data_IF_230069973669
#
_entry.id   IF_230069973669
#
_cell.length_a   1.000
_cell.length_b   1.000
_cell.length_c   1.000
_cell.angle_alpha   90.00
_cell.angle_beta   90.00
_cell.angle_gamma   90.00
#
_symmetry.space_group_name_H-M   'P 1'
#
loop_
_entity.id
_entity.type
_entity.pdbx_description
1 polymer ?
#
# COMPACT_ATOMS: atom_id res chain seq x y z
N UNK A 1 -4.96 -18.65 1.77
CA UNK A 1 -6.10 -17.19 1.90
C UNK A 1 -5.75 -16.98 0.80
N UNK A 2 -6.74 -16.00 -0.02
CA UNK A 2 -5.88 -15.34 -0.84
C UNK A 2 -4.97 -14.03 -0.87
N UNK A 3 -3.95 -13.93 -1.37
CA UNK A 3 -2.97 -12.41 -1.11
C UNK A 3 -3.66 -11.06 -0.76
N UNK A 4 -4.90 -11.34 -1.41
CA UNK A 4 -5.96 -10.23 -1.44
C UNK A 4 -6.72 -9.41 -0.11
N UNK A 5 -6.36 -10.51 0.91
CA UNK A 5 -7.60 -9.84 1.79
C UNK A 5 -6.00 -9.89 2.90
N UNK A 6 -4.66 -9.94 2.97
CA UNK A 6 -3.83 -9.41 3.29
C UNK A 6 -3.56 -8.09 2.92
N UNK A 7 -4.00 -7.27 1.89
CA UNK A 7 -3.27 -6.22 1.62
C UNK A 7 -4.37 -5.34 1.33
N UNK A 8 -5.70 -6.03 1.32
CA UNK A 8 -7.33 -4.76 1.86
C UNK A 8 -7.00 -3.64 2.58
N UNK A 9 -5.90 -4.20 3.69
CA UNK A 9 -6.04 -2.97 4.86
C UNK A 9 -4.54 -1.82 4.20
N UNK A 10 -4.34 -2.25 3.34
CA UNK A 10 -3.20 -1.26 2.88
C UNK A 10 -3.70 -0.44 1.89
N UNK A 11 -4.71 -0.80 0.93
CA UNK A 11 -4.99 -0.12 -0.41
C UNK A 11 -6.25 0.94 0.26
N UNK A 12 -7.13 0.30 1.50
CA UNK A 12 -7.83 0.84 2.44
C UNK A 12 -7.25 1.75 3.18
N UNK A 13 -6.30 1.78 3.25
CA UNK A 13 -5.55 2.96 4.03
C UNK A 13 -4.96 4.24 3.38
N UNK A 14 -4.96 3.74 1.82
CA UNK A 14 -4.79 4.78 1.12
C UNK A 14 -5.49 5.47 0.61
N UNK A 15 -6.80 4.90 0.54
CA UNK A 15 -8.09 5.86 0.26
C UNK A 15 -8.43 6.89 1.85
N UNK A 16 -8.04 6.05 2.99
CA UNK A 16 -8.64 6.75 3.74
C UNK A 16 -7.97 7.82 4.04
N UNK A 17 -6.27 8.16 3.42
CA UNK A 17 -5.99 9.23 3.30
C UNK A 17 -6.45 9.92 2.61
N UNK A 18 -7.23 10.13 2.15
CA UNK A 18 -7.72 10.48 0.44
C UNK A 18 -6.29 10.14 -0.96
N UNK A 19 -6.17 9.09 -0.74
CA UNK A 19 -4.88 8.68 -1.47
C UNK A 19 -5.51 7.59 -2.59
N UNK A 20 -5.11 8.57 -4.01
CA UNK A 20 -5.34 7.58 -5.14
C UNK A 20 -4.77 6.27 -5.27
N UNK A 21 -5.30 5.30 -5.21
CA UNK A 21 -4.79 3.59 -5.85
C UNK A 21 -4.50 3.80 -6.86
N UNK A 22 -3.50 3.52 -7.44
CA UNK A 22 -3.22 3.54 -8.76
C UNK A 22 -3.43 1.90 -9.48
N UNK A 23 -2.81 1.38 -8.73
CA UNK A 23 -2.44 -0.30 -8.99
C UNK A 23 -2.42 -1.27 -7.40
N UNK A 24 -3.43 -2.39 -7.99
CA UNK A 24 -3.41 -2.62 -6.52
C UNK A 24 -3.66 -4.50 -7.51
N UNK A 25 -2.48 -5.13 -8.09
CA UNK A 25 -2.92 -6.51 -8.48
C UNK A 25 -1.40 -7.48 -7.76
N UNK A 26 -2.04 -8.77 -7.89
CA UNK A 26 -0.55 -9.71 -7.58
C UNK A 26 0.33 -9.80 -9.55
N UNK A 27 1.34 -9.71 -8.58
CA UNK A 27 2.57 -9.56 -9.82
C UNK A 27 3.36 -10.38 -9.70
N UNK A 28 3.44 -11.86 -9.98
CA UNK A 28 5.04 -12.30 -10.31
C UNK A 28 5.06 -13.42 -8.83
N UNK A 29 3.92 -13.55 -8.31
CA UNK A 29 3.95 -14.16 -6.82
C UNK A 29 3.75 -12.68 -5.63
N UNK A 30 4.34 -11.75 -6.11
CA UNK A 30 4.40 -10.55 -5.13
C UNK A 30 2.97 -9.69 -5.22
N UNK A 31 2.32 -9.08 -4.15
CA UNK A 31 1.22 -8.07 -4.58
C UNK A 31 1.93 -6.22 -4.87
N UNK A 32 1.46 -6.00 -5.62
CA UNK A 32 1.84 -4.40 -6.63
C UNK A 32 0.82 -3.39 -6.29
N UNK A 33 0.75 -2.99 -5.09
CA UNK A 33 0.37 -1.51 -4.53
C UNK A 33 0.99 -0.65 -5.12
N UNK A 34 0.59 0.55 -6.26
CA UNK A 34 1.08 1.71 -6.72
C UNK A 34 -0.03 2.61 -5.98
N UNK A 35 0.18 3.75 -5.36
CA UNK A 35 -0.92 5.01 -4.87
C UNK A 35 -0.04 6.51 -5.03
N UNK A 36 -0.94 6.80 -5.21
CA UNK A 36 -0.26 8.46 -5.04
C UNK A 36 -1.14 9.48 -3.29
N UNK A 37 -0.57 10.05 -3.08
CA UNK A 37 -0.81 10.69 -2.07
C UNK A 37 -0.66 12.42 -2.50
N UNK A 38 -1.21 13.19 -1.57
CA UNK A 38 -1.05 14.75 -1.56
C UNK A 38 0.20 14.93 -1.11
N UNK A 39 0.45 14.37 -0.12
CA UNK A 39 1.80 14.79 0.61
C UNK A 39 2.93 13.58 0.98
N UNK A 40 3.79 13.92 1.53
CA UNK A 40 4.96 13.23 1.58
C UNK A 40 5.00 12.69 3.53
N UNK A 41 4.20 13.37 4.39
CA UNK A 41 3.12 13.00 5.70
C UNK A 41 2.38 11.46 5.66
N UNK A 42 1.68 11.86 4.15
CA UNK A 42 0.71 11.01 4.49
C UNK A 42 1.11 9.42 3.88
N UNK A 43 2.22 9.63 3.03
CA UNK A 43 3.10 8.56 2.43
C UNK A 43 3.76 7.91 3.63
N UNK A 44 4.91 8.74 4.65
CA UNK A 44 5.17 8.04 5.64
C UNK A 44 4.31 7.39 6.71
N UNK A 45 3.17 8.05 6.83
CA UNK A 45 1.70 6.97 7.63
C UNK A 45 1.42 6.42 7.25
N UNK A 46 1.40 5.89 5.74
CA UNK A 46 0.99 4.97 5.07
C UNK A 46 2.13 3.97 5.45
N UNK A 47 3.69 4.26 5.27
CA UNK A 47 4.73 3.05 5.83
C UNK A 47 4.90 3.24 6.83
N UNK A 48 4.65 3.61 8.04
CA UNK A 48 4.51 3.34 9.49
C UNK A 48 3.12 2.49 9.59
N UNK A 49 2.37 2.71 9.03
CA UNK A 49 0.93 1.32 9.65
C UNK A 49 1.13 0.37 8.52
N UNK A 50 1.69 0.42 7.40
CA UNK A 50 2.52 -0.72 6.85
C UNK A 50 3.27 -1.98 7.82
N UNK A 51 4.12 -0.98 8.61
CA UNK A 51 5.06 -1.60 9.56
C UNK A 51 4.33 -2.26 10.64
N UNK A 52 3.33 -1.34 11.16
CA UNK A 52 2.95 -2.22 12.26
C UNK A 52 2.00 -3.32 11.76
N UNK A 53 1.26 -3.40 10.58
CA UNK A 53 0.75 -4.83 9.62
C UNK A 53 1.82 -5.57 9.75
N UNK A 54 2.81 -5.89 10.68
CA UNK A 54 4.32 -6.71 11.05
C UNK A 54 3.93 -8.20 10.77
N UNK A 55 2.72 -8.56 10.02
CA UNK A 55 2.45 -10.06 9.36
C UNK A 55 2.62 -10.27 7.67
N UNK A 56 2.52 -8.90 7.55
CA UNK A 56 3.14 -9.09 6.08
C UNK A 56 4.24 -9.28 5.62
N UNK A 57 4.67 -10.29 5.44
CA UNK A 57 6.22 -9.89 4.96
C UNK A 57 6.33 -9.14 3.64
N UNK A 58 7.58 -8.30 4.49
CA UNK A 58 7.56 -6.91 3.26
C UNK A 58 8.42 -7.11 1.55
N UNK A 59 8.86 -8.64 1.84
CA UNK A 59 9.61 -9.77 0.74
C UNK A 59 7.99 -9.85 -0.20
N UNK A 60 7.06 -9.88 -0.14
CA UNK A 60 5.71 -10.78 -0.62
C UNK A 60 5.20 -9.24 -1.22
N UNK A 61 5.32 -8.11 -1.20
CA UNK A 61 4.17 -7.03 -1.07
C UNK A 61 5.57 -5.89 -1.91
N UNK A 62 5.17 -5.36 -3.11
CA UNK A 62 5.81 -3.97 -3.29
C UNK A 62 4.44 -2.71 -3.13
N UNK A 63 5.16 -2.08 -2.35
CA UNK A 63 4.43 -0.62 -2.43
C UNK A 63 4.95 0.27 -3.06
N UNK A 64 4.17 1.17 -4.16
CA UNK A 64 5.00 1.96 -4.27
C UNK A 64 3.93 3.41 -4.93
N UNK A 65 4.66 4.31 -3.38
CA UNK A 65 3.83 5.26 -3.17
C UNK A 65 4.63 6.52 -3.98
N UNK A 66 3.75 7.76 -4.51
CA UNK A 66 4.31 8.82 -5.28
C UNK A 66 3.65 10.15 -4.39
N UNK A 67 4.54 11.29 -4.75
CA UNK A 67 3.15 12.55 -4.28
C UNK A 67 2.94 12.92 -5.26
N UNK A 68 1.24 13.37 -5.52
CA UNK A 68 0.93 14.09 -6.36
C UNK A 68 1.50 15.59 -6.98
N UNK A 69 2.31 15.45 -8.14
CA UNK A 69 2.70 17.06 -8.33
C UNK A 69 1.64 18.62 -9.15
#
# INVERSE_FOLDING_TARGET
>A
MPLRDKYQPVVDLIKELKGEVIKAEEERGFFVIEGRLDSEDEIELVKSKLKKINDIKADEIKLKLGVKQ
#
